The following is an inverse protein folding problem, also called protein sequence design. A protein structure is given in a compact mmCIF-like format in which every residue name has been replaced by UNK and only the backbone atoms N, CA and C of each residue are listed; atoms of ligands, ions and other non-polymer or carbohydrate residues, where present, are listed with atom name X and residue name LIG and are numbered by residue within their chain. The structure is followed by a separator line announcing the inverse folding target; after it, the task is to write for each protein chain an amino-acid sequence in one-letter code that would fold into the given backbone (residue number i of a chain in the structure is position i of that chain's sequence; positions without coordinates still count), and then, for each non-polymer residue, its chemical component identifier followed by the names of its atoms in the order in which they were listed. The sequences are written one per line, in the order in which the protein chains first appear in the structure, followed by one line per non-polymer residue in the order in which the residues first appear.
data_IF_432830867249
#
_entry.id   IF_432830867249
#
_cell.length_a   1.000
_cell.length_b   1.000
_cell.length_c   1.000
_cell.angle_alpha   90.00
_cell.angle_beta   90.00
_cell.angle_gamma   90.00
#
_symmetry.space_group_name_H-M   'P 1'
#
loop_
_entity.id
_entity.type
_entity.pdbx_description
1 polymer ?
#
# COMPACT_ATOMS: atom_id res chain seq x y z
N UNK A 1 -26.94 9.66 5.48
CA UNK A 1 -26.64 8.21 5.12
C UNK A 1 -26.61 7.96 6.60
N UNK A 2 -26.81 6.70 6.97
CA UNK A 2 -26.61 6.10 8.10
C UNK A 2 -25.21 5.78 9.16
N UNK A 3 -24.51 6.46 7.92
CA UNK A 3 -22.96 6.83 8.79
C UNK A 3 -22.39 7.79 9.52
N UNK A 4 -21.86 7.68 10.68
CA UNK A 4 -21.61 8.22 11.67
C UNK A 4 -20.42 9.35 11.78
N UNK A 5 -20.90 10.73 12.10
CA UNK A 5 -20.69 12.03 11.73
C UNK A 5 -19.15 12.47 11.78
N UNK A 6 -18.47 11.23 11.94
CA UNK A 6 -16.67 11.80 12.66
C UNK A 6 -15.49 11.91 11.30
N UNK A 7 -14.92 12.78 11.49
CA UNK A 7 -14.12 13.08 10.32
C UNK A 7 -12.71 12.02 10.70
N UNK A 8 -12.28 11.39 9.45
CA UNK A 8 -11.77 10.41 9.57
C UNK A 8 -11.92 9.12 10.68
N UNK A 9 -13.37 8.71 11.15
CA UNK A 9 -13.82 7.89 12.18
C UNK A 9 -13.29 8.01 13.13
N UNK A 10 -12.43 9.15 13.71
CA UNK A 10 -11.50 9.78 14.53
C UNK A 10 -12.34 11.16 15.71
N UNK A 11 -12.55 11.49 14.77
CA UNK A 11 -12.71 13.49 15.66
C UNK A 11 -14.55 13.68 15.65
N UNK A 12 -15.12 13.99 16.45
CA UNK A 12 -16.22 15.35 16.04
C UNK A 12 -16.39 16.26 15.54
N UNK A 13 -16.38 16.87 14.29
CA UNK A 13 -16.18 17.84 13.31
C UNK A 13 -17.00 19.36 13.91
N UNK A 14 -18.11 18.88 15.34
CA UNK A 14 -18.88 20.24 15.77
C UNK A 14 -18.00 20.74 16.80
N UNK A 15 -16.89 19.92 17.65
CA UNK A 15 -16.43 20.41 18.79
C UNK A 15 -15.09 21.94 18.14
N UNK A 16 -15.42 22.93 19.25
CA UNK A 16 -14.49 23.52 18.97
C UNK A 16 -12.95 23.56 19.14
N UNK A 17 -13.05 22.95 20.17
CA UNK A 17 -11.10 22.08 20.76
C UNK A 17 -11.53 20.44 20.30
N UNK A 18 -10.19 20.06 19.44
CA UNK A 18 -9.78 19.04 18.64
C UNK A 18 -9.50 18.36 20.46
N UNK A 19 -9.91 17.96 21.50
CA UNK A 19 -9.47 17.36 22.58
C UNK A 19 -10.56 16.14 23.37
N UNK A 20 -11.63 15.72 22.08
CA UNK A 20 -12.47 14.13 21.80
C UNK A 20 -11.93 13.74 20.73
N UNK A 21 -11.51 12.37 21.17
CA UNK A 21 -11.41 11.10 20.16
C UNK A 21 -12.01 10.11 19.98
N UNK A 22 -12.43 9.41 19.59
CA UNK A 22 -12.84 8.15 19.32
C UNK A 22 -12.09 7.11 18.50
N UNK A 23 -11.38 5.99 19.07
CA UNK A 23 -10.08 4.96 18.73
C UNK A 23 -11.22 3.79 18.43
N UNK A 24 -10.70 3.19 17.63
CA UNK A 24 -11.01 1.93 17.70
C UNK A 24 -12.17 1.18 16.63
N UNK A 25 -13.49 2.33 16.79
CA UNK A 25 -14.72 2.54 16.15
C UNK A 25 -14.82 2.68 14.83
N UNK A 26 -14.10 1.82 14.42
CA UNK A 26 -14.24 1.36 12.63
C UNK A 26 -14.37 -0.06 12.32
N UNK A 27 -14.73 -0.38 11.12
CA UNK A 27 -14.99 -1.60 10.63
C UNK A 27 -14.27 -1.59 9.11
N UNK A 28 -13.43 -2.97 9.08
CA UNK A 28 -13.22 -2.94 7.96
C UNK A 28 -12.60 -4.08 7.21
N UNK A 29 -12.41 -4.69 6.12
CA UNK A 29 -11.96 -5.58 5.78
C UNK A 29 -10.25 -6.18 6.15
N UNK A 30 -9.83 -5.74 7.17
CA UNK A 30 -8.59 -6.09 8.22
C UNK A 30 -8.49 -6.24 9.39
N UNK A 31 -7.62 -6.18 9.98
CA UNK A 31 -7.43 -6.34 11.28
C UNK A 31 -7.48 -4.79 11.73
N UNK A 32 -8.04 -4.87 13.21
CA UNK A 32 -8.59 -3.74 13.69
C UNK A 32 -7.15 -3.55 14.32
N UNK A 33 -6.15 -4.21 15.50
CA UNK A 33 -5.16 -3.68 15.71
C UNK A 33 -4.17 -2.53 15.08
N UNK A 34 -3.57 -2.82 13.75
CA UNK A 34 -2.85 -1.81 13.62
C UNK A 34 -3.87 -0.27 12.84
N UNK A 35 -5.00 -0.48 12.28
CA UNK A 35 -5.99 0.59 12.25
C UNK A 35 -6.48 1.57 13.54
N UNK A 36 -6.64 0.87 14.96
CA UNK A 36 -6.86 1.47 16.40
C UNK A 36 -4.67 1.82 16.40
N UNK A 37 -4.22 1.62 16.39
CA UNK A 37 -2.93 1.69 16.34
C UNK A 37 -2.67 3.51 16.02
N UNK A 38 -2.77 3.19 14.56
CA UNK A 38 -2.71 4.30 13.63
C UNK A 38 -3.37 5.11 14.12
N UNK A 39 -4.76 5.49 14.50
CA UNK A 39 -5.75 5.60 14.71
C UNK A 39 -5.07 6.68 15.86
N UNK A 40 -4.91 6.31 17.33
CA UNK A 40 -3.90 6.61 18.18
C UNK A 40 -3.03 7.48 18.09
N UNK A 41 -2.18 7.09 16.79
CA UNK A 41 -1.00 7.96 16.78
C UNK A 41 -1.22 9.15 16.07
N UNK A 42 -2.20 9.71 15.20
CA UNK A 42 -3.09 10.41 14.61
C UNK A 42 -3.33 11.02 15.43
N UNK A 43 -4.55 10.46 16.78
CA UNK A 43 -5.09 11.38 17.80
C UNK A 43 -3.72 11.90 18.51
N UNK A 44 -2.75 11.40 19.10
CA UNK A 44 -1.70 11.51 20.03
C UNK A 44 -1.01 13.16 19.38
N UNK A 45 -0.98 13.25 18.07
CA UNK A 45 -0.46 14.14 17.40
C UNK A 45 -1.36 15.63 17.47
N UNK A 46 -2.64 15.06 16.71
CA UNK A 46 -3.46 16.32 16.77
C UNK A 46 -3.79 16.92 18.37
N UNK A 47 -3.90 15.74 19.31
CA UNK A 47 -3.29 16.36 20.97
C UNK A 47 -2.55 17.05 21.43
N UNK A 48 -1.25 16.83 20.90
CA UNK A 48 0.27 17.27 21.38
C UNK A 48 0.19 18.41 20.19
N UNK A 49 -0.45 18.71 19.39
CA UNK A 49 -0.42 20.33 18.42
C UNK A 49 0.34 20.07 17.26
N UNK A 50 0.98 18.87 17.02
CA UNK A 50 1.89 18.26 16.25
C UNK A 50 1.27 18.56 14.57
N UNK A 51 -0.13 18.18 15.05
CA UNK A 51 -1.08 17.79 13.57
C UNK A 51 -1.97 18.72 13.75
N UNK A 52 -2.64 19.66 12.95
CA UNK A 52 -3.65 20.62 13.25
C UNK A 52 -5.37 20.20 12.56
N UNK A 53 -6.28 20.14 13.00
CA UNK A 53 -7.34 19.38 12.33
C UNK A 53 -7.43 20.57 10.93
N UNK A 54 -8.55 20.38 10.14
CA UNK A 54 -9.08 21.44 9.44
C UNK A 54 -10.16 22.12 9.87
N UNK A 55 -10.97 22.85 9.01
CA UNK A 55 -11.65 24.22 9.95
C UNK A 55 -13.06 22.66 9.85
N UNK A 56 -14.48 23.37 11.24
CA UNK A 56 -15.30 22.04 11.37
C UNK A 56 -15.93 21.92 9.79
N UNK A 57 -16.10 23.41 9.11
CA UNK A 57 -17.13 23.34 7.85
C UNK A 57 -16.75 21.89 6.98
N UNK A 58 -15.16 22.36 6.83
CA UNK A 58 -14.60 21.00 5.91
C UNK A 58 -14.41 19.44 6.59
N UNK A 59 -14.04 19.50 7.84
CA UNK A 59 -14.55 18.05 8.60
C UNK A 59 -15.67 17.69 7.92
N UNK A 60 -16.85 18.34 7.70
CA UNK A 60 -18.32 18.03 7.69
C UNK A 60 -18.01 17.97 6.18
N UNK A 61 -17.81 18.22 5.62
CA UNK A 61 -17.98 18.19 3.84
C UNK A 61 -16.93 17.04 3.88
N UNK A 62 -15.48 16.64 4.72
CA UNK A 62 -14.93 15.41 4.02
C UNK A 62 -15.50 14.44 4.55
N UNK A 63 -16.27 14.60 5.83
CA UNK A 63 -17.81 13.32 6.32
C UNK A 63 -17.96 12.81 4.82
N UNK A 64 -19.19 13.81 4.60
CA UNK A 64 -20.17 14.05 3.18
C UNK A 64 -19.47 13.33 2.14
N UNK A 65 -17.92 13.85 1.72
CA UNK A 65 -17.21 13.19 0.92
C UNK A 65 -17.19 11.72 0.80
N UNK A 66 -16.68 11.26 2.06
CA UNK A 66 -16.19 9.90 2.47
C UNK A 66 -17.87 8.94 2.51
N UNK A 67 -19.04 9.43 2.81
CA UNK A 67 -19.88 8.44 2.71
C UNK A 67 -20.38 8.33 1.27
N UNK A 68 -20.47 9.49 0.33
CA UNK A 68 -20.08 9.29 -0.67
C UNK A 68 -19.92 8.81 -1.23
N UNK A 69 -18.53 8.19 -1.10
CA UNK A 69 -17.22 7.34 -1.99
C UNK A 69 -17.72 5.91 -1.28
N UNK A 70 -17.51 5.97 -0.11
CA UNK A 70 -18.49 4.29 0.27
C UNK A 70 -19.43 3.73 -0.14
N UNK A 71 -20.80 4.67 -0.65
CA UNK A 71 -21.46 4.18 -0.96
C UNK A 71 -21.81 3.65 -2.88
N UNK A 72 -20.54 3.98 -3.12
CA UNK A 72 -20.36 3.64 -4.79
C UNK A 72 -19.25 1.84 -4.44
N UNK A 73 -18.86 1.67 -2.96
CA UNK A 73 -18.00 0.66 -3.52
C UNK A 73 -18.94 -0.37 -2.14
N UNK A 74 -19.35 0.18 -1.34
CA UNK A 74 -20.32 -1.02 -0.75
C UNK A 74 -21.07 -0.83 -0.15
N UNK A 75 -22.12 -1.72 0.35
CA UNK A 75 -23.71 -1.49 0.65
C UNK A 75 -23.32 -1.26 2.06
N UNK A 76 -24.33 0.32 1.67
CA UNK A 76 -24.31 0.97 3.22
C UNK A 76 -26.17 0.58 3.67
N UNK A 77 -25.52 -0.02 4.97
CA UNK A 77 -26.72 -0.23 5.39
C UNK A 77 -26.70 0.23 7.41
N UNK A 78 -27.75 0.09 7.95
CA UNK A 78 -27.89 0.30 9.20
C UNK A 78 -27.27 -0.42 9.55
N UNK A 79 -26.59 -1.60 9.79
CA UNK A 79 -25.51 -2.51 10.22
C UNK A 79 -24.41 -2.02 9.48
N UNK A 80 -23.83 -1.55 8.69
CA UNK A 80 -23.12 -1.17 8.44
C UNK A 80 -22.09 0.11 8.33
N UNK A 81 -22.38 1.06 9.69
CA UNK A 81 -22.37 2.14 9.07
C UNK A 81 -20.86 2.71 9.46
N UNK A 82 -19.81 1.73 9.77
CA UNK A 82 -18.58 2.48 9.91
C UNK A 82 -17.85 1.22 8.80
N UNK A 83 -18.09 0.87 7.91
CA UNK A 83 -17.35 0.50 6.90
C UNK A 83 -16.00 1.25 6.16
N UNK A 84 -15.31 0.91 6.14
CA UNK A 84 -13.65 1.79 5.14
C UNK A 84 -12.88 0.49 4.15
N UNK A 85 -12.39 1.04 3.32
CA UNK A 85 -11.21 0.36 2.44
C UNK A 85 -10.08 0.10 3.48
N UNK A 86 -9.43 -0.81 4.28
CA UNK A 86 -8.51 -0.75 5.10
C UNK A 86 -7.46 -0.61 4.58
N UNK A 87 -6.86 0.17 2.65
CA UNK A 87 -5.93 0.27 2.49
C UNK A 87 -5.85 1.69 2.48
N UNK A 88 -6.75 2.16 1.78
CA UNK A 88 -6.87 3.54 1.80
C UNK A 88 -6.78 4.55 2.97
N UNK A 89 -7.57 3.92 4.15
CA UNK A 89 -7.97 4.06 5.43
C UNK A 89 -6.28 4.87 6.23
N UNK A 90 -5.92 3.45 5.97
CA UNK A 90 -4.75 3.35 6.69
C UNK A 90 -3.79 4.49 6.14
N UNK A 91 -3.03 4.36 4.91
CA UNK A 91 -2.50 5.11 3.84
C UNK A 91 -2.73 6.68 4.10
N UNK A 92 -4.10 6.84 4.33
CA UNK A 92 -4.87 8.58 4.17
C UNK A 92 -4.76 9.16 6.15
N UNK A 93 -4.51 8.33 7.03
CA UNK A 93 -3.95 8.57 8.37
C UNK A 93 -2.40 8.77 8.02
N UNK A 94 -1.79 7.54 7.38
CA UNK A 94 -0.07 7.76 7.08
C UNK A 94 0.17 8.78 6.89
N UNK A 95 -0.03 9.06 5.66
CA UNK A 95 -0.04 10.69 4.81
C UNK A 95 0.00 11.81 5.96
N UNK A 96 -0.88 12.08 6.68
CA UNK A 96 -1.88 12.90 7.47
C UNK A 96 -0.19 13.26 8.30
N UNK A 97 0.36 11.86 8.97
CA UNK A 97 1.05 12.11 10.35
C UNK A 97 2.44 11.30 9.98
N UNK A 98 2.66 11.82 8.65
CA UNK A 98 4.06 11.72 7.94
C UNK A 98 4.36 10.16 8.07
N UNK A 99 3.69 9.29 8.02
CA UNK A 99 4.68 7.85 8.17
C UNK A 99 3.96 7.11 6.85
N UNK A 100 4.08 7.49 5.60
CA UNK A 100 3.72 6.51 4.41
C UNK A 100 4.54 6.77 3.66
N UNK A 101 4.62 5.09 3.58
CA UNK A 101 5.81 5.53 3.02
C UNK A 101 5.83 5.86 1.06
N UNK A 102 6.32 6.52 0.96
CA UNK A 102 6.67 7.21 -0.48
C UNK A 102 6.94 5.82 -1.57
N UNK A 103 6.19 5.08 -2.57
CA UNK A 103 6.75 4.50 -3.53
C UNK A 103 7.99 4.66 -3.92
N UNK A 104 7.39 5.83 -4.75
CA UNK A 104 8.69 6.50 -6.15
C UNK A 104 10.03 6.33 -5.03
N UNK A 105 10.20 7.18 -3.85
CA UNK A 105 11.60 7.39 -3.53
C UNK A 105 12.02 5.81 -2.77
N UNK A 106 11.25 4.93 -2.56
CA UNK A 106 12.15 3.95 -2.51
C UNK A 106 12.11 3.18 -3.58
N UNK A 107 11.72 3.01 -4.41
CA UNK A 107 11.93 2.59 -6.13
C UNK A 107 13.54 2.66 -6.06
N UNK A 108 13.74 4.13 -5.61
CA UNK A 108 15.16 4.91 -6.46
C UNK A 108 16.52 4.58 -5.15
N UNK A 109 15.64 4.56 -3.58
CA UNK A 109 16.83 4.11 -2.80
C UNK A 109 16.88 2.97 -2.25
N UNK A 110 15.91 1.76 -2.33
CA UNK A 110 15.68 0.51 -1.83
C UNK A 110 15.26 -0.36 -2.42
N UNK A 111 15.00 -0.72 -3.68
CA UNK A 111 14.71 -1.26 -4.81
C UNK A 111 13.81 -3.01 -4.19
N UNK A 112 14.78 -3.59 -3.49
CA UNK A 112 14.29 -4.39 -2.84
C UNK A 112 13.23 -4.12 -1.80
N UNK A 113 13.25 -3.03 -0.93
CA UNK A 113 12.00 -3.24 0.01
C UNK A 113 10.91 -2.14 -0.76
N UNK A 114 10.94 -1.57 -1.92
CA UNK A 114 9.91 -1.07 -2.57
C UNK A 114 9.13 -2.45 -3.48
N UNK A 115 10.11 -3.40 -3.95
CA UNK A 115 9.29 -4.67 -4.70
C UNK A 115 8.26 -5.06 -3.44
N UNK A 116 9.00 -5.20 -1.69
CA UNK A 116 7.98 -5.87 -1.10
C UNK A 116 6.96 -5.19 -0.76
N UNK A 117 7.17 -4.10 -0.68
CA UNK A 117 6.00 -2.58 -0.36
C UNK A 117 5.03 -3.07 -1.44
N UNK A 118 5.49 -3.02 -2.64
CA UNK A 118 4.35 -2.60 -3.69
C UNK A 118 3.34 -4.08 -4.24
N UNK A 119 4.46 -5.51 -3.96
CA UNK A 119 3.81 -6.42 -4.58
C UNK A 119 3.32 -7.28 -3.72
N UNK A 120 4.00 -7.03 -2.42
CA UNK A 120 4.03 -7.69 -1.46
C UNK A 120 2.62 -7.10 -0.45
N UNK A 121 2.43 -8.36 0.37
CA UNK A 121 1.42 -8.26 1.75
C UNK A 121 1.33 -6.83 2.31
N UNK A 122 0.69 -5.92 2.55
CA UNK A 122 0.11 -4.80 3.59
C UNK A 122 -0.01 -5.35 4.67
N UNK A 123 1.50 -4.77 5.21
CA UNK A 123 1.62 -5.15 6.62
C UNK A 123 1.84 -4.25 7.66
N UNK A 124 1.33 -4.13 8.52
CA UNK A 124 1.46 -3.43 9.60
C UNK A 124 3.14 -2.46 9.96
N UNK A 125 4.14 -2.92 9.61
CA UNK A 125 5.38 -2.84 9.75
C UNK A 125 5.87 -1.49 8.85
N UNK A 126 4.85 -1.51 7.52
CA UNK A 126 5.40 -0.73 6.54
C UNK A 126 5.31 0.73 6.72
N UNK A 127 4.26 1.30 7.80
CA UNK A 127 4.11 2.65 8.43
C UNK A 127 5.05 2.73 9.53
N UNK A 128 5.90 1.81 9.52
CA UNK A 128 7.21 1.98 11.27
C UNK A 128 8.08 2.35 9.89
N UNK A 129 8.08 2.85 8.72
CA UNK A 129 9.79 2.83 8.24
C UNK A 129 10.09 4.12 7.84
N UNK A 130 9.29 4.81 8.40
CA UNK A 130 9.70 6.33 8.19
C UNK A 130 8.52 7.29 8.79
N UNK A 131 9.55 8.48 9.35
CA UNK A 131 8.51 9.44 9.91
C UNK A 131 8.80 9.28 11.80
N UNK A 132 7.73 10.17 12.37
CA UNK A 132 8.08 10.02 13.53
C UNK A 132 7.42 8.42 14.40
N UNK A 133 8.10 7.97 15.07
CA UNK A 133 7.79 6.31 15.79
C UNK A 133 8.51 5.65 14.84
N UNK A 134 9.33 5.46 13.96
CA UNK A 134 10.28 4.52 12.93
C UNK A 134 10.62 3.45 13.39
N UNK A 135 10.64 2.75 13.30
CA UNK A 135 11.10 1.54 14.25
C UNK A 135 12.37 0.68 13.23
N UNK A 136 13.28 0.81 13.77
CA UNK A 136 14.75 0.24 12.84
C UNK A 136 14.39 -1.73 12.55
N UNK A 137 14.23 -2.28 13.23
CA UNK A 137 13.41 -3.56 12.77
C UNK A 137 12.36 -3.62 11.78
N UNK A 138 11.44 -2.72 11.39
CA UNK A 138 10.37 -2.70 10.25
C UNK A 138 10.93 -3.07 9.13
N UNK A 139 12.07 -2.88 8.25
CA UNK A 139 12.75 -3.61 7.34
C UNK A 139 12.74 -4.87 7.66
N UNK A 140 13.82 -5.49 8.30
CA UNK A 140 13.90 -7.17 8.60
C UNK A 140 12.51 -7.24 8.94
N UNK A 141 11.75 -7.05 9.75
CA UNK A 141 10.18 -7.88 9.49
C UNK A 141 9.48 -7.91 8.50
N UNK A 142 9.72 -6.93 7.23
CA UNK A 142 8.75 -6.75 6.11
C UNK A 142 9.63 -7.97 5.63
N UNK A 143 10.98 -8.37 5.57
CA UNK A 143 11.92 -9.35 4.98
C UNK A 143 11.63 -10.74 4.93
N UNK A 144 11.45 -10.66 6.54
CA UNK A 144 11.30 -12.21 7.03
C UNK A 144 10.07 -12.56 7.10
N UNK A 145 8.65 -11.65 6.86
CA UNK A 145 7.43 -11.95 7.41
C UNK A 145 6.39 -13.12 6.86
N UNK A 146 7.04 -13.31 5.64
CA UNK A 146 6.53 -15.10 5.18
C UNK A 146 7.79 -16.16 5.75
N UNK A 147 8.73 -16.14 5.84
CA UNK A 147 9.53 -17.20 7.07
C UNK A 147 8.87 -17.10 8.15
N UNK A 148 8.65 -15.78 8.62
CA UNK A 148 7.50 -16.08 10.09
C UNK A 148 6.38 -17.02 10.43
N UNK A 149 5.32 -16.88 9.13
CA UNK A 149 3.84 -17.05 9.13
C UNK A 149 4.51 -18.99 8.62
N UNK A 150 5.64 -19.19 7.69
CA UNK A 150 5.75 -20.18 7.57
C UNK A 150 6.54 -21.13 8.32
N UNK A 151 7.09 -20.86 9.11
CA UNK A 151 8.01 -21.37 10.40
C UNK A 151 6.75 -22.30 11.36
N UNK A 152 6.27 -21.91 11.96
CA UNK A 152 5.05 -22.65 12.44
C UNK A 152 4.40 -23.58 11.85
N UNK A 153 4.06 -23.84 10.55
CA UNK A 153 3.46 -24.69 9.54
C UNK A 153 4.54 -25.76 8.84
N UNK A 154 6.12 -25.29 9.20
CA UNK A 154 6.81 -26.22 8.01
C UNK A 154 7.15 -27.07 9.83
N UNK A 155 6.42 -28.01 10.21
CA UNK A 155 6.38 -29.08 11.29
C UNK A 155 7.14 -30.12 10.96
N UNK A 156 7.54 -30.25 9.40
CA UNK A 156 8.01 -32.14 8.63
C UNK A 156 9.00 -31.01 8.12
N UNK A 157 10.38 -31.02 7.79
CA UNK A 157 12.06 -31.26 7.47
C UNK A 157 11.58 -32.38 6.23
N UNK A 158 11.57 -31.64 5.20
CA UNK A 158 11.91 -32.66 4.02
C UNK A 158 13.33 -32.57 3.06
N UNK A 159 13.94 -32.98 2.81
CA UNK A 159 14.83 -33.08 2.25
C UNK A 159 14.67 -32.82 0.46
N UNK A 160 15.01 -31.74 0.22
CA UNK A 160 14.91 -30.68 -0.97
C UNK A 160 15.89 -31.22 -1.67
N UNK A 161 15.79 -31.90 -2.71
CA UNK A 161 16.83 -32.31 -3.61
C UNK A 161 16.64 -30.49 -4.46
N UNK A 162 18.03 -30.49 -4.46
CA UNK A 162 18.70 -29.06 -5.44
C UNK A 162 17.72 -29.04 -6.39
N UNK A 163 17.23 -28.12 -6.68
CA UNK A 163 16.43 -27.95 -8.08
C UNK A 163 17.32 -27.65 -9.33
N UNK A 164 17.23 -28.72 -9.76
CA UNK A 164 17.91 -29.08 -11.39
C UNK A 164 18.23 -27.84 -12.27
N UNK A 165 19.85 -27.51 -12.34
CA UNK A 165 20.29 -26.38 -13.25
C UNK A 165 19.59 -26.20 -14.55
N UNK A 166 19.83 -27.87 -15.16
CA UNK A 166 19.67 -28.74 -16.03
C UNK A 166 17.67 -27.52 -16.38
N UNK A 167 16.37 -27.91 -15.10
CA UNK A 167 15.05 -27.20 -15.30
C UNK A 167 15.24 -25.43 -15.96
N UNK A 168 16.15 -25.02 -14.66
CA UNK A 168 16.42 -23.36 -15.04
C UNK A 168 16.94 -23.23 -16.18
N UNK A 169 17.70 -24.01 -16.80
CA UNK A 169 18.29 -23.26 -18.49
C UNK A 169 16.93 -23.52 -19.70
N UNK A 170 16.31 -24.82 -19.44
CA UNK A 170 15.26 -24.70 -19.95
C UNK A 170 14.03 -23.73 -20.04
N UNK A 171 13.77 -23.52 -18.82
CA UNK A 171 13.02 -22.22 -18.52
C UNK A 171 13.16 -21.03 -19.25
N UNK A 172 14.63 -20.99 -19.31
CA UNK A 172 15.16 -19.31 -19.86
C UNK A 172 15.44 -19.50 -21.51
N UNK A 173 15.90 -20.81 -21.94
CA UNK A 173 15.58 -21.16 -23.64
C UNK A 173 14.30 -21.41 -24.12
N UNK A 174 13.73 -21.78 -23.16
CA UNK A 174 11.86 -21.84 -23.31
C UNK A 174 11.34 -19.95 -23.77
N UNK A 175 11.55 -18.96 -23.04
CA UNK A 175 11.48 -17.44 -22.99
C UNK A 175 12.22 -16.69 -24.04
N UNK A 176 13.50 -17.44 -24.35
CA UNK A 176 14.88 -16.26 -25.39
C UNK A 176 13.79 -17.38 -26.38
N UNK A 177 13.52 -18.24 -27.08
CA UNK A 177 12.99 -18.85 -28.37
C UNK A 177 11.78 -18.03 -28.36
N UNK A 178 10.74 -18.11 -26.97
CA UNK A 178 9.08 -17.57 -27.63
C UNK A 178 9.40 -16.01 -27.73
N UNK A 179 10.23 -15.48 -27.31
CA UNK A 179 10.60 -13.87 -27.31
C UNK A 179 10.89 -13.69 -28.99
N UNK A 180 12.33 -14.62 -29.16
CA UNK A 180 12.25 -14.44 -30.35
C UNK A 180 11.77 -14.57 -31.86
N UNK A 181 10.75 -15.94 -31.72
CA UNK A 181 9.95 -15.90 -32.32
C UNK A 181 9.06 -14.92 -32.50
N UNK A 182 8.28 -14.33 -31.13
CA UNK A 182 7.31 -12.91 -31.61
C UNK A 182 8.18 -11.81 -32.33
N UNK A 183 9.12 -11.28 -32.18
CA UNK A 183 10.03 -10.87 -32.74
C UNK A 183 10.36 -10.99 -34.24
N UNK A 184 10.17 -11.90 -34.43
CA UNK A 184 11.02 -12.48 -35.90
C UNK A 184 9.23 -12.03 -36.85
N UNK A 185 8.36 -12.81 -35.59
CA UNK A 185 6.59 -12.44 -36.21
C UNK A 185 6.53 -10.91 -36.41
N UNK A 186 6.87 -10.26 -35.47
CA UNK A 186 6.35 -8.50 -35.98
C UNK A 186 7.65 -8.14 -36.71
N UNK A 187 8.71 -8.42 -37.32
CA UNK A 187 9.38 -8.23 -38.21
C UNK A 187 8.78 -8.44 -39.71
N UNK A 188 8.36 -9.92 -39.68
CA UNK A 188 8.54 -10.20 -40.48
C UNK A 188 6.36 -8.93 -41.32
N UNK A 189 5.71 -9.14 -40.33
CA UNK A 189 4.49 -8.16 -40.73
C UNK A 189 4.35 -6.87 -40.60
N UNK A 190 5.64 -6.46 -39.67
CA UNK A 190 5.26 -4.93 -39.82
C UNK A 190 6.95 -4.61 -40.12
N UNK A 191 7.61 -4.25 -41.29
CA UNK A 191 9.09 -4.09 -41.43
C UNK A 191 9.24 -2.97 -41.32
N UNK A 192 8.47 -1.61 -41.20
CA UNK A 192 8.85 -0.68 -41.28
C UNK A 192 9.03 -0.37 -39.71
N UNK A 193 8.68 -0.47 -38.37
CA UNK A 193 8.45 -0.19 -37.54
C UNK A 193 9.66 -0.08 -36.70
N UNK A 194 10.57 -1.23 -36.95
CA UNK A 194 11.49 -1.21 -35.62
C UNK A 194 13.09 -0.82 -36.08
N UNK A 195 12.89 -0.17 -38.15
CA UNK A 195 13.52 0.73 -38.25
C UNK A 195 13.34 2.25 -37.96
N UNK A 196 11.83 2.27 -38.02
CA UNK A 196 11.56 3.56 -37.31
C UNK A 196 11.65 4.35 -36.31
N UNK A 197 11.62 3.00 -35.24
CA UNK A 197 11.81 3.11 -33.76
C UNK A 197 13.10 3.12 -33.62
N UNK A 198 14.08 2.29 -34.11
CA UNK A 198 15.55 2.64 -33.97
C UNK A 198 16.05 4.36 -34.67
N UNK A 199 15.54 4.93 -35.08
CA UNK A 199 15.63 5.99 -35.97
C UNK A 199 15.52 7.00 -35.13
N UNK A 200 14.31 6.68 -34.28
CA UNK A 200 13.76 7.85 -33.05
C UNK A 200 14.96 7.57 -32.03
N UNK A 201 15.84 6.52 -31.76
CA UNK A 201 16.56 6.74 -30.43
C UNK A 201 18.29 7.03 -31.23
N UNK A 202 18.11 7.25 -32.69
CA UNK A 202 19.20 8.22 -33.13
C UNK A 202 19.20 9.54 -32.60
N UNK A 203 19.43 10.56 -31.76
CA UNK A 203 20.04 12.14 -31.71
C UNK A 203 20.27 12.12 -33.40
N UNK A 204 20.04 12.89 -33.61
CA UNK A 204 20.62 13.90 -34.46
C UNK A 204 21.58 14.63 -34.13
N UNK A 205 22.98 13.74 -34.57
CA UNK A 205 24.22 14.79 -34.09
C UNK A 205 24.71 15.87 -35.28
N UNK A 206 24.18 17.27 -34.89
CA UNK A 206 24.81 18.41 -35.71
C UNK A 206 25.47 18.32 -37.01
#
# INVERSE_FOLDING_TARGET
GHRVGLYKHVFPPNLEHPTLAIVGFIHSDGAIMPQAEMQARFVARVFAGHKKLPANQAMIKAVEKDTKQIEKSYVVSKLTPLQVDFVEYMDDLAKDIGVRPSLLWLLFTDFPLFKRVFWGPVTAYQYRLMGPGKWIGARKAIFTQLDRMYQPLKTRKLTINQSSTTGRLIKLSLIVMTGGAALYYFHVHNPTTIPILMSKFHLQTV
#
